data_IF_143778249132
#
_entry.id   IF_143778249132
#
_cell.length_a   1.000
_cell.length_b   1.000
_cell.length_c   1.000
_cell.angle_alpha   90.00
_cell.angle_beta   90.00
_cell.angle_gamma   90.00
#
_symmetry.space_group_name_H-M   'P 1'
#
loop_
_entity.id
_entity.type
_entity.pdbx_description
1 polymer ?
#
# COMPACT_ATOMS: atom_id res chain seq x y z
N UNK A 1 -1.66 -6.02 -17.81
CA UNK A 1 0.04 -6.39 -17.73
C UNK A 1 0.45 -7.08 -16.32
N UNK A 2 1.70 -8.19 -17.14
CA UNK A 2 1.61 -9.26 -15.98
C UNK A 2 3.21 -8.89 -16.07
N UNK A 3 4.62 -8.81 -15.03
CA UNK A 3 5.69 -9.15 -15.07
C UNK A 3 5.90 -10.27 -14.09
N UNK A 4 6.90 -10.86 -13.87
CA UNK A 4 7.13 -11.84 -13.45
C UNK A 4 8.66 -11.45 -13.44
N UNK A 5 9.85 -11.38 -12.44
CA UNK A 5 10.61 -11.27 -12.49
C UNK A 5 11.26 -12.85 -11.45
N UNK A 6 11.70 -13.27 -11.66
CA UNK A 6 12.43 -14.34 -10.83
C UNK A 6 13.21 -14.10 -9.94
N UNK A 7 13.59 -15.02 -9.20
CA UNK A 7 14.72 -14.49 -7.99
C UNK A 7 15.87 -15.14 -8.82
N UNK A 8 17.02 -14.19 -8.30
CA UNK A 8 18.38 -14.25 -9.30
C UNK A 8 18.82 -13.01 -9.74
N UNK A 9 20.11 -13.24 -10.43
CA UNK A 9 20.65 -12.12 -11.46
C UNK A 9 19.56 -10.94 -12.37
N UNK A 10 19.67 -9.57 -11.49
CA UNK A 10 18.95 -8.60 -12.29
C UNK A 10 19.60 -7.71 -13.37
N UNK A 11 19.14 -7.89 -14.39
CA UNK A 11 19.44 -6.76 -15.57
C UNK A 11 18.68 -5.79 -15.84
N UNK A 12 19.19 -4.39 -16.04
CA UNK A 12 18.38 -3.33 -16.55
C UNK A 12 16.92 -3.59 -17.54
N UNK A 13 16.98 -4.04 -18.40
CA UNK A 13 15.93 -4.80 -19.19
C UNK A 13 14.43 -5.26 -17.82
N UNK A 14 14.83 -6.20 -16.81
CA UNK A 14 14.17 -6.42 -15.65
C UNK A 14 13.39 -5.14 -15.26
N UNK A 15 13.85 -3.80 -15.21
CA UNK A 15 13.67 -2.83 -14.50
C UNK A 15 12.81 -2.45 -15.61
N UNK A 16 12.78 -2.26 -16.46
CA UNK A 16 12.14 -1.67 -18.06
C UNK A 16 10.75 -2.55 -18.65
N UNK A 17 10.93 -3.59 -18.28
CA UNK A 17 9.78 -4.65 -17.53
C UNK A 17 8.57 -4.37 -16.59
N UNK A 18 9.31 -4.25 -15.31
CA UNK A 18 8.47 -3.74 -14.41
C UNK A 18 7.84 -2.40 -14.65
N UNK A 19 8.37 -1.52 -15.07
CA UNK A 19 8.10 0.41 -15.44
C UNK A 19 8.63 0.26 -16.69
N UNK A 20 7.03 0.64 -17.34
CA UNK A 20 6.68 0.70 -18.78
C UNK A 20 7.04 2.53 -19.06
N UNK A 21 6.47 3.25 -18.29
CA UNK A 21 6.25 4.52 -18.63
C UNK A 21 7.71 5.10 -18.55
N UNK A 22 7.61 6.34 -19.20
CA UNK A 22 9.13 7.35 -19.18
C UNK A 22 8.18 8.71 -18.48
N UNK A 23 8.18 7.94 -16.81
CA UNK A 23 7.44 9.21 -16.10
C UNK A 23 8.64 9.38 -15.00
N UNK A 24 7.97 11.03 -14.70
CA UNK A 24 9.58 11.32 -14.15
C UNK A 24 8.57 11.57 -12.43
N UNK A 25 9.97 11.75 -11.54
CA UNK A 25 9.54 11.81 -10.42
C UNK A 25 8.61 13.18 -9.96
N UNK A 26 7.74 13.03 -9.05
CA UNK A 26 6.96 14.19 -8.35
C UNK A 26 7.03 14.46 -6.94
N UNK A 27 7.32 15.25 -6.54
CA UNK A 27 6.60 15.96 -5.04
C UNK A 27 5.69 16.70 -5.22
N UNK A 28 4.77 16.01 -4.24
CA UNK A 28 3.14 17.23 -3.66
C UNK A 28 3.78 17.43 -2.55
N UNK A 29 2.63 18.79 -2.47
CA UNK A 29 2.11 18.98 -0.49
C UNK A 29 1.33 18.94 -0.64
N UNK A 30 0.68 18.04 0.57
CA UNK A 30 -0.94 17.62 0.54
C UNK A 30 -1.31 17.68 1.93
N UNK A 31 -2.34 17.42 1.99
CA UNK A 31 -2.95 17.30 3.55
C UNK A 31 -3.19 16.22 4.10
N UNK A 32 -3.47 15.83 5.48
CA UNK A 32 -3.97 14.43 5.66
C UNK A 32 -5.16 14.30 5.05
N UNK A 33 -6.33 15.15 4.78
CA UNK A 33 -7.75 15.14 4.33
C UNK A 33 -7.65 15.10 2.73
N UNK A 34 -6.47 15.55 2.29
CA UNK A 34 -6.32 15.54 0.74
C UNK A 34 -5.93 13.53 0.39
N UNK A 35 -4.96 13.20 1.01
CA UNK A 35 -4.70 11.42 1.22
C UNK A 35 -5.83 10.90 1.45
N UNK A 36 -6.81 11.33 2.50
CA UNK A 36 -8.05 10.31 2.77
C UNK A 36 -8.62 10.12 1.18
N UNK A 37 -9.16 11.80 0.69
CA UNK A 37 -9.68 12.08 -0.53
C UNK A 37 -8.83 11.16 -2.09
N UNK A 38 -7.57 10.82 -1.93
CA UNK A 38 -6.98 10.32 -2.71
C UNK A 38 -7.02 9.07 -2.40
N UNK A 39 -6.93 8.10 -1.12
CA UNK A 39 -7.47 6.91 -0.94
C UNK A 39 -8.61 6.68 -1.60
N UNK A 40 -9.85 7.41 -1.01
CA UNK A 40 -11.07 7.16 -1.22
C UNK A 40 -11.60 6.50 -2.76
N UNK A 41 -10.58 7.57 -3.59
CA UNK A 41 -10.45 7.44 -4.69
C UNK A 41 -9.90 5.88 -5.23
N UNK A 42 -8.72 5.48 -5.18
CA UNK A 42 -8.25 4.43 -5.31
C UNK A 42 -9.12 3.50 -4.89
N UNK A 43 -10.01 3.48 -3.47
CA UNK A 43 -10.87 2.06 -3.41
C UNK A 43 -11.80 2.13 -4.24
N UNK A 44 -12.40 2.93 -5.16
CA UNK A 44 -13.21 2.37 -6.74
C UNK A 44 -12.63 1.41 -7.48
N UNK A 45 -11.15 0.83 -7.63
CA UNK A 45 -10.54 -0.52 -7.34
C UNK A 45 -12.04 -1.64 -7.66
N UNK A 46 -12.31 -1.27 -6.58
CA UNK A 46 -12.89 -3.01 -5.52
C UNK A 46 -14.78 -2.28 -6.22
N UNK A 47 -15.26 -3.41 -5.86
CA UNK A 47 -16.61 -3.12 -5.98
C UNK A 47 -17.51 -3.23 -4.51
N UNK A 48 -18.59 -3.01 -4.40
CA UNK A 48 -19.25 -2.89 -3.09
C UNK A 48 -19.26 -4.49 -3.00
N UNK A 49 -19.40 -5.19 -1.50
CA UNK A 49 -19.41 -6.00 -1.37
C UNK A 49 -21.02 -6.00 -0.30
N UNK A 50 -21.55 -7.10 -0.46
CA UNK A 50 -22.93 -7.66 0.42
C UNK A 50 -22.16 -8.65 1.34
N UNK A 51 -22.08 -8.40 2.96
CA UNK A 51 -21.56 -9.07 3.88
C UNK A 51 -22.66 -10.45 3.81
N UNK A 52 -24.09 -10.03 3.78
CA UNK A 52 -25.32 -10.69 3.88
C UNK A 52 -25.28 -11.71 2.47
N UNK A 53 -24.78 -11.33 1.49
CA UNK A 53 -25.07 -12.64 0.00
C UNK A 53 -24.01 -13.87 0.51
N UNK A 54 -24.94 -14.93 -0.04
CA UNK A 54 -23.80 -15.89 -0.67
C UNK A 54 -23.59 -16.51 -1.62
N UNK A 55 -23.54 -15.48 -2.48
CA UNK A 55 -23.50 -15.93 -3.87
C UNK A 55 -22.51 -15.35 -4.14
N UNK A 56 -21.55 -15.37 -5.36
CA UNK A 56 -20.02 -14.94 -5.47
C UNK A 56 -20.18 -13.72 -6.18
N UNK A 57 -19.29 -12.94 -5.66
CA UNK A 57 -19.37 -11.36 -5.74
C UNK A 57 -17.48 -10.99 -6.19
N UNK A 58 -17.91 -10.50 -7.45
CA UNK A 58 -16.31 -9.95 -7.85
C UNK A 58 -15.54 -9.31 -7.13
N UNK A 59 -14.67 -8.91 -6.37
CA UNK A 59 -13.80 -8.32 -5.71
C UNK A 59 -13.74 -6.53 -6.40
N UNK A 60 -13.45 -6.99 -8.09
CA UNK A 60 -12.41 -6.18 -9.08
C UNK A 60 -13.43 -5.60 -9.71
N UNK A 61 -13.55 -4.04 -9.43
CA UNK A 61 -14.44 -3.51 -10.26
C UNK A 61 -13.58 -3.14 -11.90
N UNK A 62 -14.25 -3.90 -12.97
CA UNK A 62 -14.06 -3.87 -14.36
C UNK A 62 -14.07 -2.57 -14.96
N UNK A 63 -14.77 -1.76 -14.85
CA UNK A 63 -14.94 -0.22 -15.21
C UNK A 63 -14.34 0.55 -14.78
N UNK A 64 -13.32 0.50 -13.56
CA UNK A 64 -12.68 1.33 -13.17
C UNK A 64 -10.47 0.94 -13.31
N UNK A 65 -10.08 1.81 -13.84
CA UNK A 65 -9.30 1.89 -14.47
C UNK A 65 -8.28 1.52 -13.76
N UNK A 66 -7.29 0.54 -13.84
CA UNK A 66 -6.67 -0.45 -12.46
C UNK A 66 -5.28 0.62 -12.39
N UNK A 67 -4.83 1.08 -13.22
CA UNK A 67 -3.44 1.96 -13.07
C UNK A 67 -3.82 3.28 -12.46
N UNK A 68 -5.28 3.97 -11.70
CA UNK A 68 -5.55 4.69 -11.02
C UNK A 68 -5.65 4.01 -9.50
N UNK A 69 -5.78 2.94 -9.22
CA UNK A 69 -5.32 2.24 -8.12
C UNK A 69 -3.75 2.47 -7.57
N UNK A 70 -3.73 3.83 -6.31
CA UNK A 70 -2.73 4.53 -5.83
C UNK A 70 -2.66 3.17 -4.06
N UNK A 71 -1.26 3.01 -4.03
CA UNK A 71 -1.38 2.49 -2.72
C UNK A 71 -0.26 3.28 -2.24
N UNK A 72 -0.40 4.19 -0.61
CA UNK A 72 0.59 5.18 -0.06
C UNK A 72 0.89 4.58 1.04
N UNK A 73 2.19 4.39 0.35
CA UNK A 73 3.23 4.16 1.81
C UNK A 73 3.58 4.52 2.41
N UNK A 74 3.98 4.27 3.89
CA UNK A 74 4.39 5.46 5.54
C UNK A 74 3.49 5.67 6.01
N UNK A 75 1.99 5.11 5.72
CA UNK A 75 0.36 5.11 6.24
C UNK A 75 0.32 3.70 5.95
N UNK A 76 -0.88 3.38 7.54
CA UNK A 76 -1.74 2.68 7.24
C UNK A 76 -3.10 2.32 7.47
N UNK A 77 -3.88 1.96 6.53
CA UNK A 77 -5.22 2.09 6.54
C UNK A 77 -6.00 0.82 6.26
N UNK A 78 -7.61 0.72 6.52
CA UNK A 78 -8.35 -0.03 5.89
C UNK A 78 -9.30 0.44 4.56
N UNK A 79 -9.44 -0.33 3.75
CA UNK A 79 -11.14 -0.38 2.93
C UNK A 79 -11.85 -1.04 3.60
N UNK A 80 -13.21 -0.35 3.17
CA UNK A 80 -14.42 -0.66 4.14
C UNK A 80 -15.62 -1.23 3.17
N UNK A 81 -15.04 -2.66 2.17
CA UNK A 81 -16.31 -2.72 0.61
C UNK A 81 -17.39 -2.73 1.01
N UNK A 82 -17.91 -2.24 2.23
CA UNK A 82 -19.98 -2.79 2.74
C UNK A 82 -20.55 -1.34 2.14
N UNK A 83 -19.13 -0.03 2.09
CA UNK A 83 -19.34 1.44 1.48
C UNK A 83 -19.84 1.49 0.32
N UNK A 84 -20.48 2.27 -0.38
CA UNK A 84 -20.81 2.50 -1.44
C UNK A 84 -19.33 3.23 -2.04
N UNK A 85 -18.75 3.40 -3.38
CA UNK A 85 -18.00 4.41 -3.95
C UNK A 85 -18.19 5.54 -3.50
N UNK A 86 -17.06 6.53 -3.30
CA UNK A 86 -17.17 7.93 -2.80
C UNK A 86 -17.44 8.98 -4.42
N UNK A 87 -16.16 8.55 -5.32
CA UNK A 87 -15.65 8.92 -6.56
C UNK A 87 -16.65 8.12 -7.29
N UNK A 88 -16.62 8.37 -8.95
CA UNK A 88 -16.79 7.30 -9.83
C UNK A 88 -15.24 7.79 -10.66
N UNK A 89 -15.46 6.58 -11.65
CA UNK A 89 -14.37 6.49 -12.52
C UNK A 89 -13.45 7.20 -13.00
N UNK A 90 -13.96 8.42 -13.22
CA UNK A 90 -13.48 9.64 -13.54
C UNK A 90 -13.18 10.81 -12.31
N UNK A 91 -13.42 10.37 -11.17
CA UNK A 91 -13.00 11.08 -10.10
C UNK A 91 -14.15 12.18 -9.69
N UNK A 92 -15.28 11.92 -10.55
CA UNK A 92 -16.46 13.11 -10.02
C UNK A 92 -17.66 12.19 -8.42
N UNK A 93 -17.46 13.06 -7.60
CA UNK A 93 -17.91 12.92 -6.45
C UNK A 93 -19.72 12.22 -6.60
N UNK A 94 -19.87 11.19 -6.25
CA UNK A 94 -21.32 10.53 -7.05
C UNK A 94 -21.86 10.06 -5.07
N UNK A 95 -21.09 9.73 -4.46
CA UNK A 95 -21.63 9.75 -3.16
C UNK A 95 -20.72 10.57 -2.03
N UNK A 96 -21.17 11.30 -1.64
CA UNK A 96 -20.76 12.45 -0.67
C UNK A 96 -20.11 11.85 0.80
N UNK A 97 -21.58 11.06 1.33
CA UNK A 97 -21.19 10.94 2.22
C UNK A 97 -20.72 9.13 2.59
N UNK A 98 -20.30 8.55 1.64
CA UNK A 98 -19.81 7.61 1.68
C UNK A 98 -18.32 7.91 2.18
N UNK A 99 -17.95 7.11 2.60
CA UNK A 99 -16.37 6.71 2.89
C UNK A 99 -16.43 5.10 3.22
N UNK A 100 -14.82 4.71 2.12
CA UNK A 100 -14.43 3.37 2.39
C UNK A 100 -12.77 3.31 3.38
N UNK A 101 -12.19 4.18 3.59
CA UNK A 101 -11.27 4.76 4.21
C UNK A 101 -11.45 4.66 5.73
N UNK A 102 -10.99 3.49 6.40
CA UNK A 102 -10.56 3.44 8.05
C UNK A 102 -9.33 3.13 8.12
N UNK A 103 -8.97 3.60 9.46
CA UNK A 103 -8.44 3.36 10.38
C UNK A 103 -6.86 4.22 9.62
N UNK A 104 -7.08 5.06 9.21
CA UNK A 104 -5.64 5.95 8.38
C UNK A 104 -5.10 6.74 9.30
N UNK A 105 -3.58 6.03 9.71
CA UNK A 105 -2.57 6.35 10.40
C UNK A 105 -2.03 6.89 9.68
N UNK A 106 -0.84 7.42 10.73
CA UNK A 106 0.51 7.88 10.43
C UNK A 106 1.61 7.79 11.44
N UNK A 107 2.67 7.23 11.45
CA UNK A 107 3.31 6.33 12.05
C UNK A 107 2.55 5.85 13.61
N UNK A 108 1.44 5.00 13.27
CA UNK A 108 0.60 4.86 14.53
C UNK A 108 -0.40 5.29 14.82
N UNK A 109 -0.36 6.56 14.76
CA UNK A 109 -1.80 7.47 15.23
C UNK A 109 -2.44 7.66 13.99
N UNK A 110 -3.51 7.96 14.37
CA UNK A 110 -4.62 8.50 13.87
C UNK A 110 -4.50 9.95 12.83
N UNK A 111 -4.56 9.91 11.74
CA UNK A 111 -3.92 10.92 10.87
C UNK A 111 -4.41 12.35 11.17
N UNK A 112 -3.69 13.48 11.17
CA UNK A 112 -4.43 14.67 11.27
C UNK A 112 -4.47 15.31 9.91
N UNK A 113 -6.08 15.58 10.12
CA UNK A 113 -6.82 15.88 8.41
C UNK A 113 -5.93 17.21 8.14
N UNK A 114 -5.05 18.70 9.09
CA UNK A 114 -5.04 19.32 8.77
C UNK A 114 -3.18 19.30 8.64
N UNK A 115 -2.65 18.35 9.14
CA UNK A 115 -1.31 18.29 9.13
C UNK A 115 -0.81 18.04 7.44
N UNK A 116 0.21 18.62 6.89
CA UNK A 116 1.03 18.90 5.51
C UNK A 116 1.53 17.83 5.59
N UNK A 117 1.72 16.68 4.34
CA UNK A 117 2.59 16.28 4.45
C UNK A 117 3.13 16.25 2.97
N UNK A 118 4.34 16.01 2.81
CA UNK A 118 5.52 15.66 1.34
C UNK A 118 4.97 14.65 0.84
N UNK A 119 4.72 14.64 -0.45
CA UNK A 119 4.56 12.35 -0.92
C UNK A 119 5.16 12.65 -2.52
N UNK A 120 5.41 11.58 -2.77
CA UNK A 120 6.92 11.49 -3.65
C UNK A 120 5.41 10.27 -4.58
N UNK A 121 5.34 10.90 -5.70
CA UNK A 121 4.41 9.91 -6.78
C UNK A 121 5.23 10.47 -8.00
N UNK A 122 4.72 10.17 -9.25
CA UNK A 122 4.57 10.43 -10.63
C UNK A 122 4.51 11.36 -11.28
N UNK A 123 4.99 11.94 -12.55
CA UNK A 123 4.04 13.02 -12.94
C UNK A 123 2.49 13.36 -13.30
N UNK A 124 2.39 11.64 -13.84
CA UNK A 124 1.13 11.36 -14.44
C UNK A 124 0.04 11.83 -13.55
N UNK A 125 0.25 11.20 -12.40
CA UNK A 125 -0.49 11.34 -10.84
C UNK A 125 -0.63 12.83 -10.49
N UNK A 126 0.85 13.60 -10.52
CA UNK A 126 0.83 14.63 -10.36
C UNK A 126 -0.11 15.62 -10.73
N UNK A 127 0.14 15.49 -12.28
CA UNK A 127 -0.92 16.33 -13.27
C UNK A 127 -1.99 16.45 -13.38
N UNK A 128 -2.83 14.99 -13.57
CA UNK A 128 -4.16 14.44 -13.41
C UNK A 128 -4.94 15.33 -12.58
N UNK A 129 -6.40 15.31 -12.94
CA UNK A 129 -7.60 16.22 -11.95
C UNK A 129 -8.13 14.41 -11.00
N UNK A 130 -7.13 14.21 -10.35
CA UNK A 130 -7.38 12.80 -9.31
C UNK A 130 -7.78 13.58 -7.74
N UNK A 131 -8.66 13.37 -7.40
CA UNK A 131 -9.46 13.68 -6.40
C UNK A 131 -8.24 13.66 -4.75
N UNK A 132 -8.16 14.61 -3.99
CA UNK A 132 -7.03 14.78 -3.11
C UNK A 132 -5.47 15.11 -4.26
N UNK A 133 -5.10 14.95 -4.94
CA UNK A 133 -4.04 15.26 -5.66
C UNK A 133 -4.12 16.71 -6.61
N UNK A 134 -5.52 16.65 -7.14
CA UNK A 134 -5.93 18.28 -8.05
C UNK A 134 -5.29 19.70 -7.12
N UNK A 135 -5.40 19.63 -6.09
CA UNK A 135 -5.99 20.60 -5.27
C UNK A 135 -4.52 20.69 -4.04
N UNK A 136 -3.74 19.74 -4.26
CA UNK A 136 -2.25 19.90 -3.58
C UNK A 136 -1.88 21.35 -3.72
N UNK A 137 -1.33 21.91 -2.23
CA UNK A 137 -0.62 23.32 -2.48
C UNK A 137 0.47 23.63 -3.61
N UNK A 138 1.12 22.06 -3.50
CA UNK A 138 2.48 22.86 -4.18
C UNK A 138 2.75 21.00 -4.88
N UNK A 139 3.15 21.22 -6.17
CA UNK A 139 3.43 20.04 -7.15
C UNK A 139 4.70 20.45 -7.78
N UNK A 140 6.04 19.71 -7.57
CA UNK A 140 7.55 19.97 -8.17
C UNK A 140 7.27 18.44 -8.90
N UNK A 141 7.73 18.72 -10.21
CA UNK A 141 8.26 17.48 -10.88
C UNK A 141 9.86 17.95 -10.63
N UNK A 142 10.42 16.63 -10.43
CA UNK A 142 12.13 16.49 -10.06
C UNK A 142 12.40 16.11 -11.77
N UNK A 143 14.12 16.16 -11.63
CA UNK A 143 14.90 15.63 -12.90
C UNK A 143 15.17 14.55 -13.03
N UNK A 144 14.48 13.62 -12.37
CA UNK A 144 14.44 12.08 -11.57
C UNK A 144 13.46 11.32 -12.54
N UNK A 145 13.89 10.47 -13.18
CA UNK A 145 13.05 9.19 -14.16
C UNK A 145 12.59 8.09 -13.20
N UNK A 146 11.55 7.98 -12.94
CA UNK A 146 10.94 6.81 -11.78
C UNK A 146 11.82 5.68 -12.14
N UNK A 147 11.79 5.23 -13.56
CA UNK A 147 12.66 3.39 -13.92
C UNK A 147 14.45 3.90 -13.58
N UNK A 148 14.91 5.22 -13.50
CA UNK A 148 16.30 5.58 -12.90
C UNK A 148 16.39 5.22 -11.39
N UNK A 149 15.25 5.62 -10.76
CA UNK A 149 15.10 5.76 -9.69
C UNK A 149 14.78 4.24 -8.90
N UNK A 150 14.36 3.45 -9.46
CA UNK A 150 14.42 1.88 -9.52
C UNK A 150 15.72 1.27 -9.67
N UNK A 151 16.36 1.46 -10.60
CA UNK A 151 17.85 0.69 -10.65
C UNK A 151 18.51 1.46 -9.77
N UNK A 152 18.92 3.07 -9.44
CA UNK A 152 19.66 3.34 -8.54
C UNK A 152 19.58 2.45 -6.92
N UNK A 153 18.19 2.40 -7.02
CA UNK A 153 17.68 1.47 -5.68
C UNK A 153 18.64 0.06 -5.76
N UNK A 154 18.38 -0.75 -6.75
CA UNK A 154 18.77 -2.37 -6.72
C UNK A 154 19.88 -2.23 -6.85
N UNK A 155 20.72 -0.87 -7.30
CA UNK A 155 22.37 -0.88 -7.69
C UNK A 155 22.88 -0.80 -6.44
N UNK A 156 22.28 0.77 -5.27
CA UNK A 156 22.98 0.45 -4.16
C UNK A 156 22.54 -0.76 -2.86
N UNK A 157 21.46 -1.60 -3.27
CA UNK A 157 20.91 -2.23 -2.48
C UNK A 157 21.72 -3.81 -2.54
N UNK A 158 22.45 -3.68 -4.03
CA UNK A 158 22.89 -4.78 -4.38
C UNK A 158 22.07 -6.20 -4.54
N UNK A 159 21.50 -6.55 -3.20
CA UNK A 159 20.44 -7.62 -3.49
C UNK A 159 19.15 -6.78 -2.52
N UNK A 160 17.72 -7.29 -3.75
CA UNK A 160 16.60 -6.95 -2.73
C UNK A 160 15.92 -7.60 -2.39
N UNK A 161 15.08 -7.72 -1.58
CA UNK A 161 13.87 -9.14 -1.09
C UNK A 161 12.96 -8.35 -1.09
N UNK A 162 12.03 -8.17 -2.41
CA UNK A 162 10.44 -7.46 -2.54
C UNK A 162 9.28 -7.31 -1.18
N UNK A 163 8.98 -7.98 -0.61
CA UNK A 163 8.05 -7.92 0.13
C UNK A 163 6.77 -7.40 0.58
N UNK A 164 5.46 -7.45 0.72
CA UNK A 164 4.64 -6.72 1.17
C UNK A 164 4.75 -6.60 2.23
N UNK A 165 4.73 -5.10 2.86
CA UNK A 165 4.68 -4.41 4.18
C UNK A 165 3.59 -4.55 4.75
N UNK A 166 2.15 -5.24 4.05
CA UNK A 166 1.20 -4.94 4.94
C UNK A 166 0.51 -3.92 5.28
N UNK A 167 0.55 -2.62 5.31
CA UNK A 167 0.32 -1.50 5.25
C UNK A 167 -1.06 -0.91 5.25
N UNK A 168 -1.93 -1.94 4.17
CA UNK A 168 -3.05 -1.78 4.07
C UNK A 168 -4.17 -3.21 4.00
N UNK A 169 -5.19 -3.19 4.23
CA UNK A 169 -6.17 -4.12 4.33
C UNK A 169 -7.48 -3.74 4.08
N UNK A 170 -8.48 -4.81 4.15
CA UNK A 170 -10.22 -4.77 4.13
C UNK A 170 -10.02 -4.91 5.73
N UNK A 171 -11.31 -4.34 5.95
CA UNK A 171 -12.10 -4.07 6.84
C UNK A 171 -12.72 -5.24 7.20
N UNK A 172 -12.55 -6.40 8.33
CA UNK A 172 -13.31 -8.07 8.31
C UNK A 172 -14.40 -8.05 8.50
N UNK A 173 -15.36 -7.06 8.06
CA UNK A 173 -17.26 -7.33 8.08
C UNK A 173 -17.05 -7.90 6.80
N UNK A 174 -16.43 -8.48 6.05
CA UNK A 174 -17.17 -9.06 4.98
C UNK A 174 -16.52 -10.39 4.92
N UNK A 175 -16.15 -11.21 6.00
CA UNK A 175 -15.82 -12.76 6.69
C UNK A 175 -16.49 -13.74 5.94
N UNK A 176 -17.73 -13.43 5.96
CA UNK A 176 -18.62 -14.27 5.28
C UNK A 176 -19.12 -14.49 3.75
N UNK A 177 -18.60 -13.39 3.08
CA UNK A 177 -18.91 -13.51 1.53
C UNK A 177 -18.49 -14.18 1.04
N UNK A 178 -18.66 -14.66 -0.62
CA UNK A 178 -18.12 -15.45 -1.78
C UNK A 178 -17.74 -14.11 -2.29
N UNK A 179 -16.34 -13.74 -2.03
CA UNK A 179 -15.48 -12.74 -2.51
C UNK A 179 -14.74 -13.43 -3.87
N UNK A 180 -14.56 -12.98 -5.02
CA UNK A 180 -13.47 -13.76 -5.84
C UNK A 180 -13.66 -12.35 -6.74
N UNK A 181 -12.13 -12.71 -7.13
CA UNK A 181 -11.32 -12.31 -8.44
C UNK A 181 -10.35 -13.07 -9.66
N UNK A 182 -9.96 -12.79 -10.70
CA UNK A 182 -9.54 -13.24 -11.38
C UNK A 182 -8.20 -13.26 -11.73
N UNK A 183 -7.29 -13.90 -12.14
CA UNK A 183 -5.47 -13.72 -11.88
C UNK A 183 -5.05 -14.68 -12.99
N UNK A 184 -3.75 -14.48 -13.51
CA UNK A 184 -3.00 -15.21 -13.93
C UNK A 184 -3.05 -17.28 -13.32
N UNK A 185 -3.24 -18.06 -14.30
CA UNK A 185 -3.66 -19.50 -14.17
C UNK A 185 -2.15 -19.66 -13.51
N UNK A 186 -0.98 -19.29 -13.46
CA UNK A 186 0.54 -19.47 -12.74
C UNK A 186 0.34 -18.97 -11.74
N UNK A 187 -0.39 -18.33 -10.75
CA UNK A 187 -0.66 -17.32 -9.77
C UNK A 187 -1.18 -18.91 -9.04
N UNK A 188 -1.54 -19.78 -8.85
CA UNK A 188 -1.74 -21.06 -8.17
C UNK A 188 -0.44 -21.64 -8.00
N UNK A 189 0.99 -21.57 -8.34
CA UNK A 189 1.96 -22.09 -7.70
C UNK A 189 2.36 -21.35 -6.68
N UNK A 190 1.88 -20.26 -6.30
CA UNK A 190 2.29 -19.38 -5.42
C UNK A 190 1.16 -19.63 -4.38
N UNK A 191 0.12 -20.15 -3.99
CA UNK A 191 -0.38 -20.30 -3.36
C UNK A 191 -0.05 -21.02 -1.67
N UNK A 192 1.41 -21.96 -2.18
CA UNK A 192 1.55 -22.58 -0.44
C UNK A 192 1.97 -21.33 0.21
N UNK A 193 1.22 -21.81 1.28
CA UNK A 193 1.45 -20.97 3.08
C UNK A 193 0.50 -19.44 2.66
N UNK A 194 -0.42 -19.77 1.31
CA UNK A 194 -1.04 -18.36 1.67
C UNK A 194 -2.38 -18.36 1.96
N UNK A 195 -2.60 -17.81 3.41
CA UNK A 195 -3.88 -18.09 3.75
C UNK A 195 -5.08 -17.15 3.30
N UNK A 196 -4.75 -16.05 2.90
CA UNK A 196 -5.83 -15.25 2.31
C UNK A 196 -6.51 -15.17 1.03
N UNK A 197 -5.84 -16.01 0.01
CA UNK A 197 -6.24 -16.49 -1.23
C UNK A 197 -6.33 -17.96 -1.62
N UNK A 198 -7.59 -18.93 -2.20
CA UNK A 198 -7.70 -19.65 -2.57
C UNK A 198 -8.37 -19.68 -3.92
N UNK A 199 -7.59 -21.00 -4.71
CA UNK A 199 -7.99 -21.60 -6.33
C UNK A 199 -9.86 -21.80 -6.01
N UNK A 200 -10.35 -21.29 -7.07
CA UNK A 200 -11.73 -21.66 -7.48
C UNK A 200 -11.94 -22.66 -8.58
N UNK A 201 -10.72 -22.09 -9.59
CA UNK A 201 -11.38 -22.93 -11.15
C UNK A 201 -10.54 -21.83 -11.79
N UNK A 202 -10.98 -22.48 -13.50
CA UNK A 202 -10.49 -21.76 -14.43
C UNK A 202 -11.54 -20.40 -14.82
N UNK A 203 -11.22 -19.41 -15.49
CA UNK A 203 -11.93 -18.41 -15.41
C UNK A 203 -12.50 -18.64 -17.17
N UNK A 204 -13.31 -18.00 -17.42
CA UNK A 204 -13.56 -17.87 -18.91
C UNK A 204 -12.77 -16.99 -19.80
N UNK A 205 -11.86 -16.03 -19.17
CA UNK A 205 -10.83 -15.53 -19.62
C UNK A 205 -9.68 -16.06 -20.05
N UNK A 206 -9.08 -16.90 -21.19
CA UNK A 206 -7.99 -17.53 -21.25
C UNK A 206 -6.69 -17.11 -20.75
N UNK A 207 -6.12 -17.88 -20.05
CA UNK A 207 -4.72 -18.05 -19.41
C UNK A 207 -4.82 -17.26 -17.81
N UNK A 208 -6.76 -17.04 -17.45
CA UNK A 208 -7.08 -16.66 -15.82
C UNK A 208 -7.48 -17.66 -15.37
N UNK A 209 -7.01 -17.62 -13.94
CA UNK A 209 -7.85 -18.85 -13.11
C UNK A 209 -9.25 -17.28 -12.20
N UNK A 210 -10.12 -18.00 -11.49
CA UNK A 210 -10.46 -17.20 -10.54
C UNK A 210 -9.97 -17.62 -8.83
N UNK A 211 -9.81 -16.77 -8.75
CA UNK A 211 -9.71 -17.10 -6.84
C UNK A 211 -10.61 -16.69 -6.14
N UNK A 212 -10.71 -17.15 -4.46
CA UNK A 212 -11.36 -16.75 -3.71
C UNK A 212 -10.77 -15.87 -2.60
N UNK A 213 -10.74 -14.66 -2.39
CA UNK A 213 -10.42 -13.36 -1.08
C UNK A 213 -10.88 -14.41 0.31
N UNK A 214 -10.06 -14.62 0.78
CA UNK A 214 -10.48 -15.01 2.61
C UNK A 214 -10.23 -13.89 3.22
N UNK A 215 -11.40 -12.91 3.64
CA UNK A 215 -10.85 -11.90 4.80
C UNK A 215 -10.59 -13.11 6.12
N UNK A 216 -9.92 -12.43 7.07
CA UNK A 216 -9.80 -13.02 8.57
C UNK A 216 -9.91 -12.12 9.30
N UNK A 217 -10.49 -11.84 10.36
CA UNK A 217 -10.21 -11.31 11.62
C UNK A 217 -8.92 -11.42 11.88
N UNK A 218 -7.91 -10.07 12.33
CA UNK A 218 -7.06 -10.25 12.86
C UNK A 218 -7.25 -11.11 14.26
N UNK A 219 -6.34 -12.05 14.86
CA UNK A 219 -6.74 -12.22 15.87
C UNK A 219 -5.87 -11.22 16.69
N UNK A 220 -6.78 -10.77 17.73
CA UNK A 220 -6.02 -9.98 18.93
C UNK A 220 -5.24 -10.79 19.64
N UNK A 221 -4.01 -10.28 18.99
CA UNK A 221 -2.97 -10.32 20.36
C UNK A 221 -3.26 -9.12 21.73
N UNK A 222 -3.41 -9.93 22.09
CA UNK A 222 -4.00 -9.70 23.68
C UNK A 222 -2.12 -10.21 24.35
N UNK A 223 -0.87 -8.99 23.93
CA UNK A 223 0.17 -9.13 24.53
C UNK A 223 0.16 -9.37 26.44
N UNK A 224 0.13 -10.79 26.45
CA UNK A 224 -0.35 -10.78 28.00
C UNK A 224 1.17 -10.32 28.66
N UNK A 225 0.70 -8.84 29.38
CA UNK A 225 2.31 -8.55 30.15
C UNK A 225 2.28 -8.75 31.30
N UNK A 226 1.70 -9.91 31.66
CA UNK A 226 1.52 -10.19 33.18
C UNK A 226 2.35 -11.54 33.65
N UNK A 227 3.88 -11.33 33.13
CA UNK A 227 4.57 -12.66 33.36
C UNK A 227 6.23 -11.82 33.20
N UNK A 228 6.52 -10.47 33.87
CA UNK A 228 7.87 -10.33 34.10
C UNK A 228 8.00 -9.41 35.78
N UNK A 229 7.62 -9.73 36.31
CA UNK A 229 7.93 -9.23 38.24
C UNK A 229 7.65 -9.85 38.74
N UNK A 230 8.99 -10.53 38.88
CA UNK A 230 9.51 -11.20 40.26
C UNK A 230 10.76 -12.13 39.94
N UNK A 231 11.68 -11.47 39.96
CA UNK A 231 13.14 -11.99 40.51
C UNK A 231 14.66 -11.14 39.64
N UNK A 232 14.58 -10.22 40.99
CA UNK A 232 15.93 -9.91 40.87
C UNK A 232 15.97 -8.33 42.04
N UNK A 233 16.64 -8.89 43.23
CA UNK A 233 17.24 -7.65 44.25
C UNK A 233 18.67 -8.15 44.43
N UNK A 234 19.29 -7.27 45.16
CA UNK A 234 20.60 -6.49 44.38
C UNK A 234 21.78 -7.20 44.71
N UNK A 235 22.84 -6.97 44.13
CA UNK A 235 24.08 -6.69 44.59
C UNK A 235 24.99 -6.12 43.55
N UNK A 236 26.14 -5.09 44.24
CA UNK A 236 27.52 -5.08 43.93
C UNK A 236 27.35 -4.23 42.72
N UNK A 237 28.03 -2.89 43.30
CA UNK A 237 28.97 -2.26 43.24
C UNK A 237 30.17 -2.21 42.03
N UNK A 238 30.64 -1.15 41.43
CA UNK A 238 31.76 -0.47 41.60
C UNK A 238 32.42 -0.19 40.40
N UNK A 239 32.39 1.16 39.74
CA UNK A 239 33.41 2.50 39.31
C UNK A 239 33.46 2.53 38.02
N UNK A 240 33.17 3.47 37.00
CA UNK A 240 34.21 4.00 36.53
C UNK A 240 35.16 3.86 35.17
N UNK A 241 34.46 4.04 33.57
CA UNK A 241 35.18 5.49 32.98
C UNK A 241 34.64 6.11 31.94
N UNK A 242 34.89 7.19 32.02
CA UNK A 242 34.45 8.15 30.93
C UNK A 242 35.01 7.78 29.60
N UNK A 243 34.35 7.75 28.46
CA UNK A 243 35.08 8.45 27.15
C UNK A 243 33.92 8.44 26.32
N UNK A 244 33.91 9.90 26.03
CA UNK A 244 33.25 10.90 24.85
C UNK A 244 33.79 10.20 23.61
N UNK A 245 32.59 9.85 22.40
CA UNK A 245 33.11 10.27 21.39
C UNK A 245 31.67 10.58 20.73
N UNK A 246 31.86 12.06 20.31
CA UNK A 246 31.03 12.68 19.30
C UNK A 246 30.51 12.49 18.40
N UNK A 247 29.42 12.45 17.57
CA UNK A 247 28.98 11.84 16.05
C UNK A 247 29.32 13.24 15.08
N UNK A 248 29.59 12.98 14.30
CA UNK A 248 29.91 14.06 13.13
C UNK A 248 29.13 14.63 12.61
N UNK A 249 29.15 15.82 12.69
CA UNK A 249 27.97 16.77 11.94
C UNK A 249 28.05 16.89 10.62
N UNK A 250 27.20 16.28 9.73
CA UNK A 250 27.39 16.44 8.13
C UNK A 250 26.83 17.92 7.74
N UNK A 251 27.57 18.77 7.36
CA UNK A 251 28.06 19.76 6.80
C UNK A 251 27.64 20.09 5.35
N UNK A 252 26.61 20.60 4.46
CA UNK A 252 25.97 20.91 3.19
C UNK A 252 26.69 21.96 2.38
N UNK A 253 27.88 21.81 1.95
CA UNK A 253 28.91 22.34 1.30
C UNK A 253 27.67 22.82 -0.35
N UNK A 254 27.03 24.43 -0.04
CA UNK A 254 26.60 24.63 -1.61
C UNK A 254 27.53 25.06 -2.21
N UNK A 255 27.37 24.86 -3.84
CA UNK A 255 28.20 25.74 -4.94
C UNK A 255 27.03 24.71 -6.30
#
# INVERSE_FOLDING_TARGET
YYTDIPAGPLAIKNVADLYLYDNVTALLKVTGAQIKEWLEMSAGQFNQIDPKSKEPQQLINSSYRSYNYDVIDGLTYKFDLTQPNKYDREGKLVNPDASRVRDLAYQGKPIDLNQTFLVVTNNYRATGNFPGVKDAAEKRLLNLENRQAIIDYIVSEKTINPSADGNWSFVPNITNADIRFASSDNARAHLAGQDAISYVGPSTQAGFAEYRLIVKEKANQVEDTTKKESEKSPKGSETADQTKREAPKATVGAS
#
